data_IF_622251702069
#
_entry.id   IF_622251702069
#
_cell.length_a   1.000
_cell.length_b   1.000
_cell.length_c   1.000
_cell.angle_alpha   90.00
_cell.angle_beta   90.00
_cell.angle_gamma   90.00
#
_symmetry.space_group_name_H-M   'P 1'
#
loop_
_entity.id
_entity.type
_entity.pdbx_description
1 polymer ?
#
# COMPACT_ATOMS: atom_id res chain seq x y z
N UNK A 1 10.38 8.38 -12.74
CA UNK A 1 9.49 7.98 -11.80
C UNK A 1 10.05 8.05 -10.60
N UNK A 2 9.53 9.09 -9.52
CA UNK A 2 10.68 9.20 -8.33
C UNK A 2 10.82 8.05 -7.54
N UNK A 3 11.47 7.61 -6.56
CA UNK A 3 12.09 6.86 -5.38
C UNK A 3 11.20 7.22 -4.20
N UNK A 4 10.86 6.13 -3.31
CA UNK A 4 9.97 5.98 -2.38
C UNK A 4 10.58 5.20 -1.61
N UNK A 5 10.99 5.53 -0.44
CA UNK A 5 11.51 4.36 0.63
C UNK A 5 10.53 4.82 2.30
N UNK A 6 10.61 4.01 2.40
CA UNK A 6 9.61 3.27 3.40
C UNK A 6 9.77 1.77 4.20
N UNK A 7 9.20 1.87 5.39
CA UNK A 7 9.24 0.93 6.07
C UNK A 7 7.83 -0.29 6.31
N UNK A 8 7.93 -1.19 5.84
CA UNK A 8 7.10 -2.37 5.38
C UNK A 8 6.78 -3.67 6.41
N UNK A 9 6.43 -3.79 6.98
CA UNK A 9 6.40 -4.74 7.85
C UNK A 9 7.55 -5.18 9.09
N UNK A 10 8.21 -3.72 9.12
CA UNK A 10 9.33 -4.04 10.05
C UNK A 10 10.57 -4.17 8.84
N UNK A 11 10.97 -3.94 7.96
CA UNK A 11 11.69 -4.04 6.75
C UNK A 11 12.03 -2.83 5.59
N UNK A 12 12.57 -1.81 5.85
CA UNK A 12 13.30 -0.70 4.87
C UNK A 12 12.83 -1.40 3.16
N UNK A 13 11.99 -1.04 2.51
CA UNK A 13 12.11 -1.02 1.28
C UNK A 13 11.78 0.54 0.33
N UNK A 14 12.13 -0.07 -0.38
CA UNK A 14 12.21 1.42 -1.55
C UNK A 14 11.80 1.30 -2.60
N UNK A 15 11.28 2.07 -3.47
CA UNK A 15 10.13 1.62 -4.88
C UNK A 15 10.40 2.52 -5.35
N UNK A 16 10.15 2.61 -6.67
CA UNK A 16 10.22 3.53 -7.87
C UNK A 16 8.82 3.49 -8.66
N UNK A 17 8.08 4.41 -8.19
CA UNK A 17 7.23 4.53 -9.07
C UNK A 17 5.94 5.65 -9.36
N UNK A 18 4.85 6.29 -9.63
CA UNK A 18 4.49 7.78 -9.78
C UNK A 18 4.09 8.17 -8.35
N UNK A 19 3.81 9.09 -7.97
CA UNK A 19 3.31 9.97 -6.97
C UNK A 19 1.78 9.44 -6.72
N UNK A 20 1.06 9.17 -7.36
CA UNK A 20 -0.23 8.88 -8.17
C UNK A 20 -0.49 7.75 -8.47
N UNK A 21 0.01 6.73 -7.75
CA UNK A 21 0.14 5.37 -7.55
C UNK A 21 -0.56 5.09 -6.16
N UNK A 22 -1.59 4.50 -6.25
CA UNK A 22 -2.28 4.50 -4.95
C UNK A 22 -1.01 3.08 -4.42
N UNK A 23 -1.39 3.20 -2.61
CA UNK A 23 -0.41 2.79 -2.21
C UNK A 23 -0.70 0.58 -2.21
N UNK A 24 -2.34 0.54 -2.38
CA UNK A 24 -2.73 -0.44 -2.78
C UNK A 24 -1.51 -1.24 -3.51
N UNK A 25 -1.68 -0.62 -5.04
CA UNK A 25 -1.13 -1.17 -5.83
C UNK A 25 0.35 -1.07 -5.75
N UNK A 26 1.24 -0.52 -5.29
CA UNK A 26 2.69 -0.64 -4.58
C UNK A 26 2.97 -1.80 -3.72
N UNK A 27 1.90 -1.95 -2.92
CA UNK A 27 1.73 -3.16 -2.26
C UNK A 27 1.88 -4.47 -2.50
N UNK A 28 0.39 -4.89 -3.54
CA UNK A 28 0.48 -5.77 -4.10
C UNK A 28 1.16 -6.11 -5.16
N UNK A 29 0.80 -5.07 -6.30
CA UNK A 29 1.85 -5.60 -7.66
C UNK A 29 3.01 -4.67 -7.86
N UNK A 30 3.71 -4.29 -6.94
CA UNK A 30 5.31 -3.73 -6.94
C UNK A 30 6.15 -4.79 -5.59
N UNK A 31 5.42 -4.79 -4.61
CA UNK A 31 5.80 -5.79 -3.41
C UNK A 31 5.34 -7.01 -3.41
N UNK A 32 4.36 -7.31 -4.03
CA UNK A 32 4.05 -8.52 -3.81
C UNK A 32 3.30 -8.88 -2.55
N UNK A 33 3.20 -7.97 -1.80
CA UNK A 33 1.78 -8.11 -0.40
C UNK A 33 0.64 -8.34 -0.57
N UNK A 34 0.12 -9.45 -1.04
CA UNK A 34 -1.37 -9.81 -1.48
C UNK A 34 -2.45 -9.53 -0.48
N UNK A 35 -1.68 -9.55 0.95
CA UNK A 35 -2.62 -9.65 2.16
C UNK A 35 -3.93 -8.41 2.20
N UNK A 36 -3.60 -6.99 1.78
CA UNK A 36 -4.37 -6.31 1.67
C UNK A 36 -5.01 -6.58 -0.10
N UNK A 37 -6.67 -6.31 0.50
CA UNK A 37 -7.04 -6.94 -0.22
C UNK A 37 -8.03 -5.74 -1.36
N UNK A 38 -8.18 -5.64 -2.93
CA UNK A 38 -8.83 -5.32 -3.80
C UNK A 38 -10.06 -5.82 -3.45
N UNK A 39 -11.27 -5.04 -3.35
CA UNK A 39 -12.61 -5.59 -2.89
C UNK A 39 -13.47 -3.94 -3.42
N UNK A 40 -14.31 -3.22 -3.19
CA UNK A 40 -15.06 -2.17 -3.61
C UNK A 40 -14.63 -1.47 -4.21
N UNK A 41 -13.41 -0.90 -3.84
CA UNK A 41 -12.93 0.29 -4.45
C UNK A 41 -13.69 1.64 -4.12
N UNK A 42 -14.55 1.72 -3.19
CA UNK A 42 -15.16 3.06 -2.89
C UNK A 42 -15.24 2.91 -1.50
N UNK A 43 -14.11 2.41 -0.40
CA UNK A 43 -14.16 2.40 0.94
C UNK A 43 -15.30 1.88 1.65
N UNK A 44 -15.96 0.98 1.28
CA UNK A 44 -17.23 0.49 2.01
C UNK A 44 -16.74 -0.86 2.67
N UNK A 45 -16.19 -1.75 2.02
CA UNK A 45 -16.21 -2.78 2.52
C UNK A 45 -14.49 -3.14 3.50
N UNK A 46 -13.84 -1.96 3.41
CA UNK A 46 -12.67 -2.01 4.10
C UNK A 46 -11.43 -3.09 4.17
N UNK A 47 -11.81 -4.04 3.04
CA UNK A 47 -10.78 -4.86 2.63
C UNK A 47 -9.50 -4.72 2.63
N UNK A 48 -9.28 -3.21 2.25
CA UNK A 48 -7.78 -3.23 1.84
C UNK A 48 -7.08 -2.27 3.03
N UNK A 49 -7.89 -2.32 4.23
CA UNK A 49 -7.27 -1.92 5.28
C UNK A 49 -6.14 -2.22 5.71
N UNK A 50 -4.82 -1.53 6.05
CA UNK A 50 -3.54 -1.41 6.27
C UNK A 50 -3.01 -0.47 7.77
N UNK A 51 -1.81 -0.85 8.37
CA UNK A 51 -1.77 0.19 9.30
C UNK A 51 -0.44 0.86 8.67
N UNK A 52 -0.88 2.63 8.25
CA UNK A 52 0.00 3.60 8.15
C UNK A 52 0.59 4.18 9.90
N UNK A 53 1.66 4.13 10.23
CA UNK A 53 2.08 4.65 11.28
C UNK A 53 1.26 4.71 12.76
N UNK A 54 0.67 3.17 12.70
CA UNK A 54 0.43 2.79 13.88
C UNK A 54 -1.34 2.60 13.58
N UNK A 55 -1.86 3.65 12.89
CA UNK A 55 -3.41 3.68 12.34
C UNK A 55 -3.61 2.82 10.95
N UNK A 56 -5.38 2.30 11.46
CA UNK A 56 -5.73 1.57 10.36
C UNK A 56 -5.73 2.62 8.92
N UNK A 57 -5.66 2.38 7.91
CA UNK A 57 -5.72 3.17 6.62
C UNK A 57 -6.04 2.85 5.75
N UNK A 58 -7.23 3.04 4.64
CA UNK A 58 -7.80 2.39 3.73
C UNK A 58 -6.61 3.20 2.13
N UNK A 59 -6.04 2.30 1.74
CA UNK A 59 -5.10 3.01 0.38
C UNK A 59 -6.25 2.77 -0.54
#
# INVERSE_FOLDING_TARGET
>A
MPEHTFRLNGEQVTVNVADDVRLLWVLRDVLGVTGPKYGCGINVCKACTSHLNGKAFNP
#
